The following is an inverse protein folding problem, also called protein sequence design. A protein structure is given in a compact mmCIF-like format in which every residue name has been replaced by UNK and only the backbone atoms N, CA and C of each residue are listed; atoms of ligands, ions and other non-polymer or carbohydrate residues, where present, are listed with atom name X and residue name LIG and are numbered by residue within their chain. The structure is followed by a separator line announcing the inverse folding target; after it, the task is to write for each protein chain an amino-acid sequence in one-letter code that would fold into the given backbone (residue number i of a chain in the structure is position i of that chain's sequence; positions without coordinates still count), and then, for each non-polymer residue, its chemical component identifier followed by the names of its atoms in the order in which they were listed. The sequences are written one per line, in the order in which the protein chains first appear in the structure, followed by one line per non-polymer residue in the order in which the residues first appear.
data_IF_709610150720
#
_entry.id   IF_709610150720
#
_cell.length_a   1.000
_cell.length_b   1.000
_cell.length_c   1.000
_cell.angle_alpha   90.00
_cell.angle_beta   90.00
_cell.angle_gamma   90.00
#
_symmetry.space_group_name_H-M   'P 1'
#
loop_
_entity.id
_entity.type
_entity.pdbx_description
1 polymer ?
#
# COMPACT_ATOMS: atom_id res chain seq x y z
N UNK A 1 44.95 34.79 -45.90
CA UNK A 1 44.92 34.76 -44.78
C UNK A 1 43.70 35.20 -43.79
N UNK A 2 42.35 34.58 -43.99
CA UNK A 2 41.21 35.09 -43.57
C UNK A 2 40.75 34.64 -42.09
N UNK A 3 41.03 35.66 -41.31
CA UNK A 3 40.66 35.54 -39.95
C UNK A 3 39.58 35.13 -39.57
N UNK A 4 39.20 33.79 -39.04
CA UNK A 4 37.86 33.75 -38.34
C UNK A 4 37.80 34.30 -37.21
N UNK A 5 36.62 34.88 -37.01
CA UNK A 5 36.48 35.78 -35.86
C UNK A 5 35.17 35.08 -35.19
N UNK A 6 35.20 34.28 -33.85
CA UNK A 6 34.76 33.47 -33.12
C UNK A 6 33.62 34.10 -32.68
N UNK A 7 32.15 34.02 -32.65
CA UNK A 7 30.72 34.53 -32.53
C UNK A 7 30.81 34.06 -30.90
N UNK A 8 31.23 35.63 -30.02
CA UNK A 8 31.42 35.67 -28.20
C UNK A 8 29.77 34.67 -27.95
N UNK A 9 28.61 34.58 -28.55
CA UNK A 9 27.63 34.31 -28.36
C UNK A 9 27.17 32.35 -28.09
N UNK A 10 28.34 32.47 -28.93
CA UNK A 10 28.48 30.72 -28.90
C UNK A 10 29.51 30.12 -27.38
N UNK A 11 30.31 30.64 -27.07
CA UNK A 11 30.86 30.44 -25.97
C UNK A 11 30.14 30.34 -24.50
N UNK A 12 29.03 31.27 -24.22
CA UNK A 12 28.23 31.16 -23.44
C UNK A 12 27.18 29.93 -22.84
N UNK A 13 27.07 29.49 -24.28
CA UNK A 13 26.31 28.31 -24.57
C UNK A 13 27.03 27.33 -23.81
N UNK A 14 28.24 26.79 -24.16
CA UNK A 14 29.46 25.47 -24.19
C UNK A 14 29.95 25.75 -22.75
N UNK A 15 30.16 26.52 -21.60
CA UNK A 15 30.58 26.70 -20.61
C UNK A 15 29.74 26.12 -19.68
N UNK A 16 28.28 26.33 -20.01
CA UNK A 16 27.39 25.64 -18.68
C UNK A 16 27.05 24.13 -19.21
N UNK A 17 27.00 23.73 -20.49
CA UNK A 17 26.76 22.12 -20.67
C UNK A 17 28.24 21.38 -20.70
N UNK A 18 29.44 22.08 -20.61
CA UNK A 18 30.54 21.01 -19.92
C UNK A 18 30.71 20.95 -18.85
N UNK A 19 30.32 22.08 -17.65
CA UNK A 19 30.05 22.02 -16.15
C UNK A 19 29.21 21.11 -16.15
N UNK A 20 28.19 20.79 -16.90
CA UNK A 20 26.95 19.78 -16.47
C UNK A 20 27.28 18.39 -16.80
N UNK A 21 27.86 18.26 -18.21
CA UNK A 21 28.84 16.76 -18.14
C UNK A 21 29.31 16.08 -17.09
N UNK A 22 30.95 17.59 -16.67
CA UNK A 22 31.67 17.07 -15.83
C UNK A 22 31.15 16.90 -14.33
N UNK A 23 30.20 17.63 -13.84
CA UNK A 23 29.43 17.26 -12.65
C UNK A 23 28.88 15.63 -12.95
N UNK A 24 28.10 15.50 -14.49
CA UNK A 24 27.27 14.30 -14.38
C UNK A 24 28.42 12.88 -14.52
N UNK A 25 29.55 13.09 -14.81
CA UNK A 25 30.39 12.47 -14.90
C UNK A 25 31.31 12.19 -13.80
N UNK A 26 31.50 12.81 -13.06
CA UNK A 26 32.30 12.79 -11.43
C UNK A 26 30.93 12.31 -10.54
N UNK A 27 29.79 12.36 -10.61
CA UNK A 27 28.88 11.59 -9.96
C UNK A 27 28.45 10.09 -10.44
N UNK A 28 28.74 9.66 -11.46
CA UNK A 28 29.15 8.28 -12.15
C UNK A 28 30.43 7.90 -11.64
N UNK A 29 31.38 8.69 -11.36
CA UNK A 29 32.80 7.63 -11.13
C UNK A 29 32.50 7.30 -10.27
N UNK A 30 32.32 8.82 -8.83
CA UNK A 30 32.75 8.55 -7.72
C UNK A 30 31.47 7.80 -6.92
N UNK A 31 30.41 7.04 -7.89
CA UNK A 31 29.62 6.07 -7.53
C UNK A 31 30.09 4.75 -8.12
N UNK A 32 30.85 4.88 -8.44
CA UNK A 32 31.73 3.77 -8.57
C UNK A 32 33.27 3.50 -7.98
N UNK A 33 32.80 3.08 -6.74
CA UNK A 33 34.24 2.22 -6.03
C UNK A 33 33.67 0.44 -5.47
N UNK A 34 34.77 -0.03 -5.25
CA UNK A 34 34.18 -1.26 -5.23
C UNK A 34 34.60 -1.94 -3.89
N UNK A 35 34.01 -3.66 -3.92
CA UNK A 35 33.65 -4.26 -2.21
C UNK A 35 34.70 -3.82 -1.47
N UNK A 36 34.19 -3.40 -0.14
CA UNK A 36 34.53 -3.90 1.11
C UNK A 36 33.94 -4.98 1.33
N UNK A 37 35.08 -5.93 1.87
CA UNK A 37 34.84 -7.11 2.73
C UNK A 37 33.95 -6.73 4.07
N UNK A 38 32.67 -7.39 4.33
CA UNK A 38 32.18 -6.92 5.40
C UNK A 38 32.53 -7.92 5.91
N UNK A 39 33.06 -7.97 7.28
CA UNK A 39 33.13 -9.52 8.69
C UNK A 39 32.13 -9.96 8.34
N UNK A 40 32.22 -11.52 8.89
CA UNK A 40 30.90 -12.76 9.06
C UNK A 40 30.44 -12.34 10.20
N UNK A 41 28.94 -11.74 10.69
CA UNK A 41 28.74 -11.89 11.54
C UNK A 41 28.01 -12.36 11.89
N UNK A 42 28.37 -13.96 12.92
CA UNK A 42 27.65 -15.31 13.58
C UNK A 42 26.06 -14.90 13.27
N UNK A 43 25.10 -15.43 12.47
CA UNK A 43 23.72 -15.30 13.23
C UNK A 43 23.82 -16.47 14.07
N UNK A 44 23.23 -16.11 15.26
CA UNK A 44 22.96 -16.77 16.53
C UNK A 44 21.77 -18.03 15.58
N UNK A 45 21.72 -19.26 15.41
CA UNK A 45 20.95 -20.32 14.87
C UNK A 45 19.52 -20.40 15.33
N UNK A 46 19.03 -19.15 16.02
CA UNK A 46 17.36 -19.54 16.65
C UNK A 46 16.53 -18.99 15.35
N UNK A 47 15.74 -19.41 14.81
CA UNK A 47 14.93 -19.24 14.05
C UNK A 47 13.79 -18.87 15.11
N UNK A 48 13.29 -18.04 15.28
CA UNK A 48 11.87 -18.23 16.73
C UNK A 48 10.78 -19.30 15.99
N UNK A 49 10.47 -20.63 16.61
CA UNK A 49 9.51 -20.95 16.22
C UNK A 49 8.18 -20.14 15.66
N UNK A 50 7.53 -19.60 14.93
CA UNK A 50 6.52 -18.91 13.78
C UNK A 50 5.31 -19.67 14.25
N UNK A 51 4.48 -19.56 15.19
CA UNK A 51 3.56 -20.55 15.06
C UNK A 51 2.43 -20.58 13.77
N UNK A 52 2.11 -21.59 13.01
CA UNK A 52 1.32 -21.59 11.96
C UNK A 52 0.46 -20.89 12.17
N UNK A 53 -0.31 -19.96 11.29
CA UNK A 53 -1.76 -19.27 11.49
C UNK A 53 -2.77 -20.35 12.01
N UNK A 54 -3.22 -19.95 12.84
CA UNK A 54 -4.29 -20.62 13.11
C UNK A 54 -5.04 -20.74 12.15
N UNK A 55 -6.06 -21.80 11.97
CA UNK A 55 -6.60 -22.31 10.37
C UNK A 55 -7.88 -21.23 10.88
N UNK A 56 -8.11 -20.22 9.65
CA UNK A 56 -9.12 -19.03 9.65
C UNK A 56 -10.69 -19.61 9.98
N UNK A 57 -10.83 -19.63 10.95
CA UNK A 57 -12.54 -19.52 11.53
C UNK A 57 -13.05 -19.00 10.73
N UNK A 58 -13.42 -19.22 9.50
CA UNK A 58 -14.40 -18.54 8.44
C UNK A 58 -15.92 -19.40 9.40
N UNK A 59 -16.62 -19.05 9.69
CA UNK A 59 -17.67 -20.07 9.90
C UNK A 59 -18.25 -20.87 9.24
N UNK A 60 -17.88 -21.77 8.74
CA UNK A 60 -18.93 -22.88 8.78
C UNK A 60 -19.17 -24.15 9.71
N UNK A 61 -20.32 -23.15 9.70
CA UNK A 61 -21.21 -23.85 10.20
C UNK A 61 -21.19 -25.12 9.94
N UNK A 62 -20.63 -26.43 10.32
CA UNK A 62 -20.75 -27.78 10.18
C UNK A 62 -22.28 -28.18 9.92
N UNK A 63 -22.80 -28.24 8.75
CA UNK A 63 -24.42 -28.64 8.80
C UNK A 63 -24.56 -28.64 7.25
N UNK A 64 -24.28 -29.45 6.92
CA UNK A 64 -25.20 -29.50 5.34
C UNK A 64 -25.54 -28.73 4.15
N UNK A 65 -24.85 -29.44 3.31
CA UNK A 65 -25.10 -29.20 1.87
C UNK A 65 -24.06 -29.35 1.03
N UNK A 66 -24.88 -30.81 0.32
CA UNK A 66 -24.19 -31.24 -0.89
C UNK A 66 -25.02 -30.38 -1.66
N UNK A 67 -24.15 -29.31 -2.40
CA UNK A 67 -24.15 -28.69 -3.64
C UNK A 67 -24.68 -27.05 -3.21
N UNK A 68 -23.04 -26.72 -3.16
CA UNK A 68 -22.82 -25.25 -3.78
C UNK A 68 -21.52 -24.66 -3.81
N UNK A 69 -21.26 -24.95 -4.93
CA UNK A 69 -20.05 -24.30 -5.78
C UNK A 69 -20.29 -23.09 -5.62
N UNK A 70 -20.32 -22.50 -4.41
CA UNK A 70 -19.84 -20.69 -4.88
C UNK A 70 -18.96 -20.41 -5.57
N UNK A 71 -17.92 -20.49 -4.90
CA UNK A 71 -16.11 -19.83 -5.40
C UNK A 71 -15.43 -20.75 -4.93
N UNK A 72 -14.35 -21.41 -5.87
CA UNK A 72 -13.45 -21.62 -5.58
C UNK A 72 -12.15 -20.63 -5.53
N UNK A 73 -11.35 -20.16 -4.86
CA UNK A 73 -10.08 -19.67 -4.54
C UNK A 73 -9.54 -19.96 -5.71
N UNK A 74 -8.03 -19.45 -5.98
CA UNK A 74 -7.45 -19.32 -6.76
C UNK A 74 -6.19 -20.13 -5.57
N UNK A 75 -5.48 -21.04 -6.05
CA UNK A 75 -4.42 -21.88 -5.47
C UNK A 75 -3.18 -21.83 -6.61
N UNK A 76 -1.58 -21.47 -5.80
CA UNK A 76 -0.74 -21.31 -6.40
C UNK A 76 -0.18 -22.59 -7.01
N UNK A 77 0.38 -22.73 -7.99
CA UNK A 77 0.77 -24.14 -8.84
C UNK A 77 2.18 -24.88 -8.42
N UNK A 78 2.96 -23.71 -7.67
CA UNK A 78 4.22 -23.80 -6.96
C UNK A 78 3.64 -23.75 -5.74
N UNK A 79 4.01 -24.80 -5.04
CA UNK A 79 3.86 -24.95 -3.26
C UNK A 79 4.96 -24.91 -2.88
N UNK A 80 6.03 -25.09 -3.26
CA UNK A 80 7.36 -25.06 -2.54
C UNK A 80 8.13 -23.86 -2.62
N UNK A 81 9.32 -24.20 -1.29
CA UNK A 81 10.03 -22.42 -1.03
C UNK A 81 10.43 -21.72 -2.22
N UNK A 82 10.33 -20.48 -2.87
CA UNK A 82 10.32 -20.04 -3.83
C UNK A 82 11.43 -18.98 -3.35
N UNK A 83 11.98 -18.55 -2.09
CA UNK A 83 13.63 -17.80 -1.50
C UNK A 83 14.25 -18.88 -1.08
N UNK A 84 15.72 -18.96 -1.82
CA UNK A 84 16.79 -19.57 -1.43
C UNK A 84 17.19 -19.18 0.01
N UNK A 85 18.03 -20.12 0.81
CA UNK A 85 18.72 -19.70 1.84
C UNK A 85 19.65 -18.49 1.65
N UNK A 86 19.76 -17.52 0.14
CA UNK A 86 20.35 -16.32 0.15
C UNK A 86 20.23 -15.61 -0.13
N UNK A 87 18.25 -15.95 0.39
CA UNK A 87 17.28 -14.60 -0.30
C UNK A 87 17.19 -14.88 -1.39
N UNK A 88 17.49 -15.04 -2.30
CA UNK A 88 17.05 -14.93 -4.11
C UNK A 88 15.83 -15.68 -4.30
N UNK A 89 15.23 -15.19 -4.78
CA UNK A 89 13.54 -15.50 -5.39
C UNK A 89 13.79 -15.86 -6.73
N UNK A 90 13.49 -17.60 -6.71
CA UNK A 90 13.32 -18.29 -7.73
C UNK A 90 12.13 -17.63 -8.24
N UNK A 91 11.93 -17.12 -9.88
CA UNK A 91 10.94 -16.41 -10.50
C UNK A 91 11.05 -17.23 -11.49
N UNK A 92 11.50 -18.22 -12.35
CA UNK A 92 11.16 -18.83 -13.78
C UNK A 92 11.19 -17.84 -14.82
N UNK A 93 11.86 -16.80 -14.43
CA UNK A 93 11.94 -15.97 -15.78
C UNK A 93 13.04 -15.46 -16.21
N UNK A 94 14.03 -16.30 -16.11
CA UNK A 94 15.37 -16.42 -16.47
C UNK A 94 16.57 -15.24 -16.49
N UNK A 95 15.56 -13.91 -16.39
CA UNK A 95 16.08 -12.40 -16.89
C UNK A 95 16.40 -11.69 -15.26
N UNK A 96 15.89 -11.92 -14.21
CA UNK A 96 16.01 -10.79 -13.18
C UNK A 96 16.18 -11.83 -12.02
N UNK A 97 17.28 -11.41 -11.20
CA UNK A 97 17.63 -11.49 -9.90
C UNK A 97 17.05 -10.89 -8.93
N UNK A 98 15.67 -11.06 -8.78
CA UNK A 98 15.23 -10.63 -7.09
C UNK A 98 15.54 -11.26 -5.94
N UNK A 99 15.96 -10.20 -5.22
CA UNK A 99 16.11 -10.92 -3.41
C UNK A 99 15.32 -10.54 -3.09
N UNK A 100 14.61 -10.92 -1.82
CA UNK A 100 13.67 -10.54 -0.77
C UNK A 100 14.36 -9.96 0.23
N UNK A 101 14.21 -9.13 0.77
CA UNK A 101 14.90 -7.84 2.03
C UNK A 101 13.13 -7.76 2.89
N UNK A 102 13.86 -7.77 4.09
CA UNK A 102 12.73 -7.63 5.02
C UNK A 102 12.62 -8.80 5.51
N UNK A 103 11.65 -8.94 6.17
CA UNK A 103 10.75 -10.10 6.16
C UNK A 103 10.60 -11.22 5.34
N UNK A 104 11.02 -12.33 5.58
CA UNK A 104 10.65 -13.71 4.37
C UNK A 104 9.16 -13.75 4.26
N UNK A 105 8.62 -14.39 3.33
CA UNK A 105 7.66 -14.57 2.71
C UNK A 105 7.24 -15.79 4.00
N UNK A 106 6.22 -15.17 4.20
CA UNK A 106 5.42 -16.65 5.08
C UNK A 106 4.90 -17.71 4.77
N UNK A 107 4.77 -17.46 3.26
CA UNK A 107 4.34 -18.56 2.59
C UNK A 107 5.14 -18.75 1.94
N UNK A 108 5.49 -20.08 1.35
CA UNK A 108 6.58 -20.90 0.44
C UNK A 108 6.12 -20.22 -0.92
N UNK A 109 5.11 -20.88 -1.44
CA UNK A 109 4.17 -20.30 -2.49
C UNK A 109 4.85 -19.61 -3.85
N UNK A 110 4.36 -19.93 -4.81
CA UNK A 110 4.77 -19.08 -6.48
C UNK A 110 3.70 -18.78 -7.31
N UNK A 111 2.95 -17.76 -7.54
CA UNK A 111 1.79 -17.30 -8.46
C UNK A 111 2.66 -17.38 -9.93
N UNK A 112 2.04 -17.99 -10.66
CA UNK A 112 2.04 -17.48 -12.13
C UNK A 112 0.54 -16.27 -12.50
N UNK A 113 0.69 -15.70 -13.64
CA UNK A 113 -0.04 -14.90 -13.72
C UNK A 113 -1.48 -15.18 -14.20
N UNK A 114 -1.55 -16.30 -14.36
CA UNK A 114 -2.75 -17.42 -14.62
C UNK A 114 -3.36 -18.21 -13.44
N UNK A 115 -2.34 -18.38 -12.71
CA UNK A 115 -2.67 -19.18 -11.09
C UNK A 115 -3.48 -17.62 -10.57
N UNK A 116 -2.87 -16.53 -10.04
CA UNK A 116 -3.65 -15.37 -9.70
C UNK A 116 -5.06 -15.09 -10.24
N UNK A 117 -4.76 -15.05 -11.47
CA UNK A 117 -5.52 -14.26 -12.46
C UNK A 117 -6.79 -14.87 -13.39
N UNK A 118 -6.45 -16.19 -13.45
CA UNK A 118 -7.27 -17.05 -14.44
C UNK A 118 -8.44 -17.37 -14.41
N UNK A 119 -9.20 -17.42 -12.61
CA UNK A 119 -10.39 -17.54 -12.17
C UNK A 119 -11.07 -16.64 -12.22
N UNK A 120 -10.66 -15.67 -11.99
CA UNK A 120 -11.52 -13.98 -12.80
C UNK A 120 -11.42 -13.45 -13.93
N UNK A 121 -11.21 -14.01 -15.10
CA UNK A 121 -11.64 -13.56 -16.44
C UNK A 121 -12.71 -13.44 -16.74
N UNK A 122 -13.39 -14.66 -16.59
CA UNK A 122 -14.09 -15.63 -16.85
C UNK A 122 -15.30 -15.91 -15.46
N UNK A 123 -16.35 -15.24 -15.11
CA UNK A 123 -17.30 -14.98 -14.28
C UNK A 123 -18.40 -15.99 -14.59
N UNK A 124 -18.86 -17.06 -13.33
CA UNK A 124 -20.09 -17.75 -14.00
C UNK A 124 -21.04 -17.05 -12.88
N UNK A 125 -22.32 -16.94 -13.65
CA UNK A 125 -23.14 -15.92 -13.31
C UNK A 125 -23.15 -16.26 -11.34
N UNK A 126 -23.08 -17.29 -10.93
CA UNK A 126 -22.87 -17.51 -8.97
C UNK A 126 -22.24 -16.53 -8.87
N UNK A 127 -20.90 -16.36 -8.97
CA UNK A 127 -20.19 -15.34 -9.18
C UNK A 127 -20.10 -14.44 -9.04
N UNK A 128 -20.47 -13.49 -10.17
CA UNK A 128 -21.03 -12.24 -10.73
C UNK A 128 -22.18 -12.13 -9.55
N UNK A 129 -22.97 -13.03 -9.13
CA UNK A 129 -24.19 -12.85 -8.15
C UNK A 129 -23.12 -12.29 -6.67
N UNK A 130 -22.33 -13.44 -6.14
CA UNK A 130 -21.60 -13.10 -5.05
C UNK A 130 -21.01 -11.64 -5.16
N UNK A 131 -20.40 -11.09 -6.35
CA UNK A 131 -19.58 -9.39 -6.39
C UNK A 131 -20.79 -8.68 -6.02
N UNK A 132 -21.88 -8.87 -6.98
CA UNK A 132 -22.89 -7.87 -7.19
C UNK A 132 -23.72 -7.90 -5.44
N UNK A 133 -23.63 -8.78 -4.70
CA UNK A 133 -24.34 -9.34 -3.24
C UNK A 133 -23.13 -8.34 -2.02
N UNK A 134 -21.74 -8.91 -2.12
CA UNK A 134 -20.89 -8.58 -1.43
C UNK A 134 -21.88 -7.35 -0.45
N UNK A 135 -22.03 -6.24 -0.69
CA UNK A 135 -22.36 -5.63 1.06
C UNK A 135 -23.65 -5.79 1.18
N UNK A 136 -25.14 -6.56 0.37
CA UNK A 136 -26.09 -6.77 1.00
C UNK A 136 -26.59 -7.41 2.02
N UNK A 137 -27.53 -6.59 3.05
CA UNK A 137 -27.45 -7.08 3.86
C UNK A 137 -26.55 -7.72 5.01
N UNK A 138 -25.17 -7.01 4.70
CA UNK A 138 -24.03 -7.60 5.08
C UNK A 138 -24.13 -7.06 6.72
N UNK A 139 -23.43 -7.95 7.95
CA UNK A 139 -23.12 -7.26 9.13
C UNK A 139 -21.67 -7.11 9.50
N UNK A 140 -21.33 -6.85 8.15
CA UNK A 140 -20.18 -6.43 8.40
C UNK A 140 -19.19 -5.49 9.40
N UNK A 141 -18.56 -5.24 10.06
CA UNK A 141 -18.15 -4.16 10.88
C UNK A 141 -16.45 -3.35 10.11
N UNK A 142 -16.56 -4.23 9.23
CA UNK A 142 -15.10 -3.92 8.61
C UNK A 142 -15.15 -3.68 6.80
N UNK A 143 -14.82 -3.08 6.50
CA UNK A 143 -14.96 -2.85 5.01
C UNK A 143 -13.13 -2.48 4.44
N UNK A 144 -13.32 -2.70 2.90
CA UNK A 144 -12.12 -2.19 1.72
C UNK A 144 -13.07 -1.15 0.91
N UNK A 145 -12.13 -0.03 0.79
CA UNK A 145 -12.62 0.71 0.11
C UNK A 145 -11.04 0.97 -0.70
N UNK A 146 -11.78 0.45 -2.21
CA UNK A 146 -10.97 0.95 -3.66
C UNK A 146 -11.03 2.41 -3.89
N UNK A 147 -9.91 2.93 -3.64
CA UNK A 147 -9.98 4.55 -4.15
C UNK A 147 -9.63 4.95 -6.10
N UNK A 148 -10.55 5.73 -6.38
CA UNK A 148 -10.27 5.76 -8.04
C UNK A 148 -10.66 7.22 -8.31
N UNK A 149 -10.16 7.59 -9.29
CA UNK A 149 -10.41 8.92 -9.51
C UNK A 149 -10.89 8.94 -11.37
N UNK A 150 -11.74 10.05 -11.82
CA UNK A 150 -12.32 10.06 -12.62
C UNK A 150 -11.54 9.79 -14.15
N UNK A 151 -10.25 9.48 -13.97
CA UNK A 151 -9.60 9.17 -15.29
C UNK A 151 -9.32 7.27 -15.04
N UNK A 152 -9.36 6.50 -14.40
CA UNK A 152 -9.44 5.19 -14.18
C UNK A 152 -10.06 4.02 -15.53
N UNK A 153 -9.63 3.82 -16.08
CA UNK A 153 -10.35 2.76 -16.86
C UNK A 153 -10.57 1.57 -16.38
N UNK A 154 -11.42 0.87 -16.93
CA UNK A 154 -11.59 -0.19 -16.54
C UNK A 154 -11.63 -1.50 -17.94
N UNK A 155 -9.82 -1.19 -17.26
CA UNK A 155 -9.57 -2.57 -18.47
C UNK A 155 -9.49 -3.77 -18.09
N UNK A 156 -9.41 -5.37 -18.50
CA UNK A 156 -9.76 -6.08 -17.96
C UNK A 156 -8.52 -6.77 -16.96
N UNK A 157 -7.51 -5.93 -17.00
CA UNK A 157 -6.22 -6.79 -15.56
C UNK A 157 -6.82 -6.12 -14.56
N UNK A 158 -7.35 -4.42 -14.35
CA UNK A 158 -7.87 -3.89 -13.28
C UNK A 158 -9.29 -4.66 -13.07
N UNK A 159 -9.88 -5.36 -13.89
CA UNK A 159 -11.21 -5.87 -13.58
C UNK A 159 -11.19 -7.17 -12.89
N UNK A 160 -9.92 -7.52 -13.07
CA UNK A 160 -9.80 -8.82 -12.25
C UNK A 160 -9.10 -8.99 -10.90
N UNK A 161 -8.65 -7.20 -11.41
CA UNK A 161 -7.71 -7.18 -9.73
C UNK A 161 -9.17 -6.96 -8.62
N UNK A 162 -10.12 -5.91 -9.40
CA UNK A 162 -11.41 -6.12 -9.00
C UNK A 162 -12.13 -6.66 -8.24
N UNK A 163 -12.25 -8.08 -8.95
CA UNK A 163 -12.90 -9.03 -8.75
C UNK A 163 -12.18 -9.66 -7.52
N UNK A 164 -10.87 -9.93 -8.01
CA UNK A 164 -10.32 -10.88 -6.60
C UNK A 164 -10.26 -9.81 -5.77
N UNK A 165 -10.18 -8.50 -5.67
CA UNK A 165 -10.56 -7.98 -4.28
C UNK A 165 -11.99 -8.22 -3.38
N UNK A 166 -13.06 -8.30 -4.44
CA UNK A 166 -14.05 -8.62 -4.18
C UNK A 166 -14.47 -10.04 -3.46
N UNK A 167 -13.79 -10.86 -4.28
CA UNK A 167 -14.09 -12.25 -3.72
C UNK A 167 -13.18 -12.70 -2.30
N UNK A 168 -11.85 -12.38 -2.52
CA UNK A 168 -10.87 -12.66 -1.46
C UNK A 168 -11.40 -11.64 -0.09
N UNK A 169 -11.24 -10.76 -0.24
CA UNK A 169 -11.56 -9.90 0.63
C UNK A 169 -12.61 -9.67 1.31
N UNK A 170 -13.76 -9.53 0.30
CA UNK A 170 -15.19 -9.34 0.52
C UNK A 170 -15.73 -10.70 1.44
N UNK A 171 -16.00 -11.65 -0.13
CA UNK A 171 -16.43 -12.86 -0.04
C UNK A 171 -15.73 -13.95 0.86
N UNK A 172 -14.71 -13.98 0.99
CA UNK A 172 -13.88 -14.71 1.93
C UNK A 172 -13.59 -14.09 3.25
N UNK A 173 -12.69 -13.24 3.15
CA UNK A 173 -12.26 -12.84 4.39
C UNK A 173 -14.00 -11.74 5.71
N UNK A 174 -14.37 -11.92 4.48
CA UNK A 174 -15.70 -11.44 5.58
C UNK A 174 -15.63 -9.44 5.83
N UNK A 175 -15.71 -8.72 4.34
CA UNK A 175 -15.44 -7.30 4.41
C UNK A 175 -16.84 -7.07 3.51
N UNK A 176 -16.74 -5.90 4.11
CA UNK A 176 -17.45 -5.14 2.60
C UNK A 176 -16.79 -4.15 1.90
N UNK A 177 -16.62 -4.38 0.32
CA UNK A 177 -15.80 -3.58 -0.33
C UNK A 177 -16.83 -2.46 -1.27
N UNK A 178 -16.08 -1.35 -0.92
CA UNK A 178 -17.00 0.16 -1.78
C UNK A 178 -15.72 0.30 -2.46
N UNK A 179 -16.01 0.60 -4.00
CA UNK A 179 -15.71 1.40 -4.58
C UNK A 179 -15.34 2.55 -4.75
N UNK A 180 -15.08 3.01 -4.50
CA UNK A 180 -15.02 5.08 -3.98
C UNK A 180 -14.44 5.56 -5.39
N UNK A 181 -15.33 6.26 -5.42
CA UNK A 181 -14.94 7.22 -6.93
C UNK A 181 -14.58 8.72 -7.15
N UNK A 182 -13.81 9.29 -6.99
CA UNK A 182 -13.84 11.18 -6.92
C UNK A 182 -14.19 11.40 -8.93
N UNK A 183 -15.55 11.73 -8.96
CA UNK A 183 -16.15 12.28 -10.25
C UNK A 183 -16.33 13.87 -10.56
N UNK A 184 -15.23 15.21 -10.65
CA UNK A 184 -15.22 16.63 -10.70
C UNK A 184 -15.98 16.57 -12.24
N UNK A 185 -17.14 16.08 -12.63
CA UNK A 185 -17.75 16.01 -13.82
C UNK A 185 -19.12 16.21 -14.05
N UNK A 186 -19.90 16.81 -14.94
CA UNK A 186 -21.53 16.96 -15.06
C UNK A 186 -22.26 15.69 -15.18
N UNK A 187 -23.06 15.74 -14.64
CA UNK A 187 -24.42 14.05 -14.64
C UNK A 187 -24.23 13.62 -16.15
N UNK A 188 -23.96 13.89 -16.91
CA UNK A 188 -24.22 13.31 -18.18
C UNK A 188 -22.98 12.47 -18.53
N UNK A 189 -21.56 13.34 -18.12
CA UNK A 189 -20.23 12.30 -18.25
C UNK A 189 -20.01 11.42 -17.09
N UNK A 190 -20.95 11.90 -15.90
CA UNK A 190 -20.87 10.77 -14.73
C UNK A 190 -21.52 9.29 -15.03
N UNK A 191 -22.39 10.05 -15.26
CA UNK A 191 -24.02 8.50 -16.53
C UNK A 191 -22.78 7.57 -17.24
N UNK A 192 -22.25 8.30 -18.07
CA UNK A 192 -21.37 7.88 -19.34
C UNK A 192 -20.20 7.50 -18.69
N UNK A 193 -19.62 7.63 -17.67
CA UNK A 193 -18.60 7.41 -17.12
C UNK A 193 -19.21 5.73 -16.36
N UNK A 194 -20.26 5.79 -15.65
CA UNK A 194 -20.57 4.70 -15.14
C UNK A 194 -21.20 3.31 -15.51
N UNK A 195 -21.29 3.52 -16.91
CA UNK A 195 -21.87 2.76 -17.76
C UNK A 195 -20.63 1.72 -18.08
N UNK A 196 -19.53 2.12 -18.29
CA UNK A 196 -18.28 1.45 -18.50
C UNK A 196 -17.55 0.26 -17.33
N UNK A 197 -18.04 0.69 -15.80
CA UNK A 197 -17.94 -0.63 -15.28
C UNK A 197 -18.48 -1.57 -15.53
N UNK A 198 -17.97 -2.56 -15.32
CA UNK A 198 -18.89 -4.02 -15.00
C UNK A 198 -20.04 -4.40 -14.67
N UNK A 199 -20.63 -4.94 -15.06
CA UNK A 199 -22.52 -4.84 -14.36
C UNK A 199 -22.09 -5.41 -12.85
N UNK A 200 -21.67 -6.10 -12.69
CA UNK A 200 -21.43 -7.30 -11.44
C UNK A 200 -20.51 -5.94 -10.02
N UNK A 201 -19.73 -4.85 -10.75
CA UNK A 201 -19.31 -4.53 -9.67
C UNK A 201 -19.58 -2.93 -9.26
N UNK A 202 -21.19 -2.72 -10.25
CA UNK A 202 -22.00 -1.11 -10.39
C UNK A 202 -22.39 -1.14 -8.83
N UNK A 203 -23.37 -2.20 -8.34
CA UNK A 203 -23.51 -1.93 -7.06
C UNK A 203 -22.89 -1.53 -5.50
N UNK A 204 -21.20 -1.77 -6.09
CA UNK A 204 -20.24 -1.27 -4.90
C UNK A 204 -19.59 -0.02 -5.06
N UNK A 205 -20.22 0.35 -6.47
CA UNK A 205 -19.70 2.01 -6.78
C UNK A 205 -20.81 3.30 -5.74
N UNK A 206 -19.52 4.11 -5.09
CA UNK A 206 -20.04 4.79 -4.14
C UNK A 206 -19.17 6.57 -5.09
N UNK A 207 -19.45 7.22 -5.13
CA UNK A 207 -19.45 8.30 -5.97
C UNK A 207 -19.18 9.59 -5.01
N UNK A 208 -18.54 10.60 -5.10
CA UNK A 208 -17.95 11.77 -4.46
C UNK A 208 -17.44 12.80 -5.13
N UNK A 209 -17.77 14.06 -4.82
CA UNK A 209 -17.15 15.24 -5.78
C UNK A 209 -16.02 16.07 -4.79
N UNK A 210 -14.90 17.17 -5.53
CA UNK A 210 -14.16 18.33 -4.47
C UNK A 210 -15.18 19.08 -3.83
N UNK A 211 -16.39 19.27 -4.25
CA UNK A 211 -17.65 20.01 -3.46
C UNK A 211 -18.21 19.00 -2.75
N UNK A 212 -18.22 18.14 -2.70
CA UNK A 212 -18.99 17.04 -1.74
C UNK A 212 -17.76 17.16 -0.46
N UNK A 213 -16.90 17.01 -0.32
CA UNK A 213 -16.04 17.30 0.41
C UNK A 213 -15.56 18.70 1.18
N UNK A 214 -15.87 20.00 -0.15
CA UNK A 214 -15.45 20.95 0.85
C UNK A 214 -17.17 21.33 1.62
N UNK A 215 -18.22 20.83 1.16
CA UNK A 215 -19.49 20.94 2.05
C UNK A 215 -18.81 19.96 3.46
N UNK A 216 -18.65 18.93 3.31
CA UNK A 216 -18.58 18.34 4.46
C UNK A 216 -17.74 18.49 5.77
N UNK A 217 -16.35 18.71 5.24
CA UNK A 217 -15.58 19.03 6.08
C UNK A 217 -15.83 20.00 6.86
N UNK A 218 -15.69 20.31 8.33
CA UNK A 218 -16.07 20.95 9.11
C UNK A 218 -14.74 21.98 9.34
N UNK A 219 -15.69 23.34 9.50
CA UNK A 219 -14.88 24.47 9.43
C UNK A 219 -14.31 24.91 10.94
N UNK A 220 -13.07 25.44 10.94
CA UNK A 220 -12.54 26.26 9.87
C UNK A 220 -11.55 25.68 9.21
N UNK A 221 -11.09 24.16 9.12
CA UNK A 221 -10.19 23.61 8.42
C UNK A 221 -10.94 24.31 6.78
N UNK A 222 -9.51 23.86 5.74
CA UNK A 222 -9.63 24.30 4.74
C UNK A 222 -9.30 22.81 3.39
N UNK A 223 -10.21 22.48 2.48
CA UNK A 223 -9.78 20.89 1.81
C UNK A 223 -9.71 21.83 0.55
N UNK A 224 -8.12 21.30 0.47
CA UNK A 224 -7.34 21.87 -0.76
C UNK A 224 -7.64 20.96 -2.27
N UNK A 225 -7.37 19.65 -1.99
CA UNK A 225 -7.79 18.72 -3.38
C UNK A 225 -7.25 17.44 -2.88
N UNK A 226 -8.22 16.60 -3.45
CA UNK A 226 -7.52 14.69 -3.28
C UNK A 226 -6.77 14.35 -3.16
N UNK A 227 -5.55 14.52 -4.08
CA UNK A 227 -4.76 14.06 -4.05
C UNK A 227 -3.61 14.28 -2.87
N UNK A 228 -3.75 15.36 -2.50
CA UNK A 228 -3.28 16.09 -0.81
C UNK A 228 -3.50 15.50 0.13
N UNK A 229 -4.99 15.46 0.22
CA UNK A 229 -6.02 14.98 1.51
C UNK A 229 -6.77 13.68 0.86
N UNK A 230 -6.54 12.55 0.53
CA UNK A 230 -7.33 11.91 0.66
C UNK A 230 -7.93 11.17 1.68
N UNK A 231 -7.19 11.26 2.69
CA UNK A 231 -7.90 11.30 4.25
C UNK A 231 -9.57 11.51 4.15
N UNK A 232 -9.58 13.02 3.73
CA UNK A 232 -10.84 13.31 3.57
C UNK A 232 -11.65 13.10 2.92
N UNK A 233 -12.36 12.20 2.35
CA UNK A 233 -13.12 10.92 1.54
C UNK A 233 -13.37 10.20 2.38
N UNK A 234 -12.06 9.75 3.37
CA UNK A 234 -12.02 8.02 4.30
C UNK A 234 -12.71 8.85 5.51
N UNK A 235 -12.60 10.01 5.80
CA UNK A 235 -13.48 10.33 7.34
C UNK A 235 -14.71 10.42 6.69
N UNK A 236 -14.93 10.98 5.59
CA UNK A 236 -16.49 11.37 5.05
C UNK A 236 -17.40 10.13 4.81
N UNK A 237 -16.85 8.99 4.20
CA UNK A 237 -16.99 7.59 4.29
C UNK A 237 -17.00 7.18 5.72
N UNK A 238 -16.35 7.26 6.46
CA UNK A 238 -16.61 6.80 8.12
C UNK A 238 -18.00 7.25 8.69
N UNK A 239 -18.08 8.47 8.66
CA UNK A 239 -19.16 9.47 9.12
C UNK A 239 -20.44 9.08 8.56
N UNK A 240 -20.46 8.83 7.17
CA UNK A 240 -21.69 7.78 6.89
C UNK A 240 -22.17 6.93 7.01
N UNK A 241 -21.27 6.09 7.32
CA UNK A 241 -21.11 4.80 7.89
C UNK A 241 -21.04 4.70 8.81
N UNK A 242 -21.65 4.46 10.17
CA UNK A 242 -21.53 4.10 11.47
C UNK A 242 -21.10 2.64 12.28
N UNK A 243 -21.42 2.01 11.05
CA UNK A 243 -21.81 0.82 11.63
C UNK A 243 -20.30 0.20 10.61
N UNK A 244 -19.24 0.63 10.70
CA UNK A 244 -17.89 0.40 10.55
C UNK A 244 -17.16 0.87 11.16
N UNK A 245 -16.09 -0.19 11.81
CA UNK A 245 -14.83 0.23 12.83
C UNK A 245 -13.66 0.49 12.70
N UNK A 246 -13.65 -0.27 11.28
CA UNK A 246 -12.19 -0.29 10.47
C UNK A 246 -12.59 -0.22 9.16
N UNK A 247 -11.73 0.39 8.36
CA UNK A 247 -11.36 0.07 6.95
C UNK A 247 -10.66 -0.02 5.69
N UNK A 248 -9.63 -0.96 5.36
CA UNK A 248 -8.46 -0.39 4.50
C UNK A 248 -9.10 0.00 3.25
N UNK A 249 -7.78 1.09 3.05
CA UNK A 249 -7.94 1.93 2.19
C UNK A 249 -7.20 1.54 1.12
N UNK A 250 -7.15 1.37 -0.18
CA UNK A 250 -6.41 0.72 -1.24
C UNK A 250 -6.55 1.38 -2.52
N UNK A 251 -5.42 1.96 -3.10
CA UNK A 251 -5.18 3.02 -4.27
C UNK A 251 -5.28 2.11 -5.57
N UNK A 252 -5.61 2.98 -6.75
CA UNK A 252 -5.90 1.78 -7.88
C UNK A 252 -4.88 1.67 -8.45
N UNK A 253 -3.51 2.21 -8.17
CA UNK A 253 -2.24 1.40 -8.58
C UNK A 253 -1.63 0.43 -7.68
N UNK A 254 -1.97 -0.01 -6.71
CA UNK A 254 -1.66 -1.22 -6.07
C UNK A 254 -2.33 -2.08 -6.20
N UNK A 255 -1.15 -3.59 -6.15
CA UNK A 255 -1.32 -4.62 -6.44
C UNK A 255 -1.24 -5.69 -5.80
N UNK A 256 -2.16 -7.15 -5.44
CA UNK A 256 -1.56 -8.30 -4.60
C UNK A 256 -1.21 -9.09 -5.65
N UNK A 257 -0.07 -9.72 -5.44
CA UNK A 257 0.60 -11.30 -6.02
C UNK A 257 -0.02 -12.12 -4.76
N UNK A 258 -0.40 -13.20 -4.97
CA UNK A 258 -1.04 -13.58 -3.75
C UNK A 258 -2.94 -13.55 -3.43
N UNK A 259 -3.23 -14.15 -2.45
CA UNK A 259 -4.61 -13.40 -1.97
C UNK A 259 -4.89 -12.43 -1.50
N UNK A 260 -5.72 -11.62 -1.04
CA UNK A 260 -6.31 -10.83 -0.42
C UNK A 260 -6.74 -11.31 0.99
N UNK A 261 -7.38 -12.29 1.03
CA UNK A 261 -7.85 -12.95 1.99
C UNK A 261 -6.62 -14.02 3.19
N UNK A 262 -5.87 -14.30 2.66
CA UNK A 262 -4.86 -14.78 3.31
C UNK A 262 -3.89 -13.55 3.91
N UNK A 263 -3.58 -12.66 3.29
CA UNK A 263 -3.07 -11.01 3.76
C UNK A 263 -3.40 -10.91 4.50
N UNK A 264 -4.79 -10.31 4.57
CA UNK A 264 -5.33 -9.59 5.55
C UNK A 264 -5.36 -10.77 6.69
N UNK A 265 -5.06 -11.80 6.53
CA UNK A 265 -5.35 -12.97 8.10
C UNK A 265 -3.98 -12.54 8.44
N UNK A 266 -2.75 -12.60 7.46
CA UNK A 266 -1.20 -12.82 8.26
C UNK A 266 -0.76 -11.34 8.94
N UNK A 267 -1.84 -10.54 8.66
CA UNK A 267 -1.41 -8.85 8.90
C UNK A 267 -2.33 -9.27 10.43
N UNK A 268 -3.41 -9.58 10.70
CA UNK A 268 -4.01 -9.84 11.87
C UNK A 268 -3.91 -10.38 12.86
N UNK A 269 -3.01 -11.81 12.26
CA UNK A 269 -2.68 -12.69 12.85
C UNK A 269 -1.05 -12.59 13.71
N UNK A 270 -0.36 -11.48 12.62
CA UNK A 270 1.01 -10.58 13.34
C UNK A 270 0.57 -9.58 14.67
N UNK A 271 -0.31 -9.02 14.12
CA UNK A 271 -1.20 -8.16 15.24
C UNK A 271 -1.99 -8.82 16.35
N UNK A 272 -2.03 -9.73 16.35
CA UNK A 272 -2.56 -10.32 17.75
C UNK A 272 -1.03 -11.46 18.10
N UNK A 273 -0.34 -11.50 17.71
CA UNK A 273 0.79 -12.10 18.34
C UNK A 273 1.63 -10.59 18.74
N UNK A 274 1.85 -9.74 18.12
CA UNK A 274 2.54 -8.37 19.58
C UNK A 274 1.44 -8.32 20.14
N UNK A 275 -0.40 -8.24 20.27
CA UNK A 275 -0.87 -7.75 21.27
C UNK A 275 -0.50 -9.54 22.41
N UNK A 276 0.19 -9.97 22.23
CA UNK A 276 -0.13 -11.25 23.24
C UNK A 276 1.33 -10.72 24.21
N UNK A 277 2.25 -10.29 23.74
CA UNK A 277 3.49 -10.09 24.35
C UNK A 277 3.83 -8.15 24.01
N UNK A 278 2.98 -8.00 24.32
CA UNK A 278 2.73 -6.18 24.03
C UNK A 278 3.47 -6.04 26.06
N UNK A 279 4.53 -4.87 25.66
CA UNK A 279 5.23 -4.92 27.36
C UNK A 279 3.99 -4.07 28.20
N UNK A 280 4.28 -4.06 29.51
CA UNK A 280 3.60 -3.10 30.68
C UNK A 280 2.54 -1.95 30.13
N UNK A 281 3.36 -1.64 29.87
CA UNK A 281 3.09 0.15 29.73
C UNK A 281 2.59 0.75 28.61
N UNK A 282 2.23 -0.72 27.49
CA UNK A 282 1.39 -0.45 26.47
C UNK A 282 0.34 -1.13 26.48
N UNK A 283 -0.56 -0.68 25.58
CA UNK A 283 -1.95 -0.82 25.79
C UNK A 283 -2.88 -0.79 24.25
N UNK A 284 -2.02 -2.06 23.54
CA UNK A 284 -2.45 -2.25 22.01
C UNK A 284 -3.99 -2.49 22.63
N UNK A 285 -4.67 -2.54 21.51
CA UNK A 285 -6.69 -1.88 21.21
C UNK A 285 -6.79 -3.15 20.83
N UNK A 286 -7.92 -3.58 20.28
CA UNK A 286 -8.42 -5.26 19.59
C UNK A 286 -7.41 -5.20 18.16
N UNK A 287 -8.04 -3.90 18.10
CA UNK A 287 -7.75 -3.87 16.06
C UNK A 287 -6.62 -2.49 16.33
N UNK A 288 -6.24 -2.56 15.74
CA UNK A 288 -4.69 -1.63 15.36
C UNK A 288 -5.90 -0.17 15.25
N UNK A 289 -5.41 0.94 15.40
CA UNK A 289 -5.71 1.97 14.99
C UNK A 289 -5.41 2.89 13.42
N UNK A 290 -4.19 2.41 13.37
CA UNK A 290 -3.79 2.80 12.05
C UNK A 290 -2.64 1.21 11.62
N UNK A 291 -3.18 1.03 10.71
CA UNK A 291 -2.26 0.05 9.68
C UNK A 291 -1.75 0.18 8.66
N UNK A 292 0.09 0.22 8.60
CA UNK A 292 0.53 0.88 7.54
C UNK A 292 1.28 -0.38 7.08
N UNK A 293 1.82 -0.58 5.40
CA UNK A 293 2.71 -1.30 5.14
C UNK A 293 3.92 -0.87 4.10
N UNK A 294 4.35 0.66 5.22
CA UNK A 294 5.24 0.87 5.31
C UNK A 294 5.53 1.45 6.38
N UNK A 295 7.48 1.62 7.00
CA UNK A 295 7.29 1.92 8.07
C UNK A 295 6.98 3.48 8.53
N UNK A 296 6.42 3.80 10.11
CA UNK A 296 5.83 4.92 9.87
C UNK A 296 7.32 6.23 10.89
N UNK A 297 7.61 6.62 9.97
CA UNK A 297 8.53 6.89 10.49
C UNK A 297 8.67 9.03 10.63
N UNK A 298 9.75 9.75 10.92
CA UNK A 298 10.18 11.20 11.20
C UNK A 298 10.06 11.21 9.08
N UNK A 299 9.45 12.01 8.72
CA UNK A 299 9.80 12.48 7.81
C UNK A 299 11.16 13.15 7.26
N UNK A 300 11.51 13.04 5.97
CA UNK A 300 12.94 13.63 5.60
C UNK A 300 12.68 15.30 5.62
N UNK A 301 13.73 15.82 6.49
CA UNK A 301 13.51 17.30 6.41
C UNK A 301 13.75 17.62 4.97
N UNK A 302 14.05 17.43 3.91
CA UNK A 302 14.04 18.21 2.26
C UNK A 302 12.80 17.36 1.63
N UNK A 303 11.43 17.05 2.15
CA UNK A 303 10.79 16.41 1.37
C UNK A 303 9.35 17.70 1.41
N UNK A 304 9.33 17.75 0.08
CA UNK A 304 8.68 18.77 -0.70
C UNK A 304 7.34 19.50 -0.01
N UNK A 305 6.70 17.99 0.21
CA UNK A 305 4.95 18.25 1.21
C UNK A 305 4.94 19.19 2.42
N UNK A 306 5.88 19.34 2.98
CA UNK A 306 6.44 19.85 4.43
C UNK A 306 6.76 21.15 4.42
N UNK A 307 7.40 21.55 2.80
CA UNK A 307 8.06 23.02 2.73
C UNK A 307 6.89 23.76 2.52
N UNK A 308 5.47 23.53 1.76
CA UNK A 308 4.92 24.16 1.64
C UNK A 308 4.18 24.94 2.85
N UNK A 309 4.08 26.65 1.98
CA UNK A 309 3.76 27.51 3.37
C UNK A 309 1.93 26.72 3.76
N UNK A 310 1.15 26.38 3.01
CA UNK A 310 0.25 25.53 3.39
C UNK A 310 0.49 24.66 5.22
N UNK A 311 1.67 24.06 4.94
CA UNK A 311 1.63 22.87 5.91
C UNK A 311 2.14 23.41 6.82
N UNK A 312 2.65 24.71 7.52
CA UNK A 312 3.09 25.52 8.11
C UNK A 312 2.53 25.27 10.10
N UNK A 313 0.96 25.89 9.74
CA UNK A 313 0.15 25.55 10.62
C UNK A 313 0.30 23.76 11.28
N UNK A 314 0.12 22.67 10.52
CA UNK A 314 -0.06 21.28 10.85
C UNK A 314 1.40 21.37 11.59
N UNK A 315 2.58 21.13 11.04
CA UNK A 315 4.40 21.56 11.20
C UNK A 315 3.98 21.93 12.88
N UNK A 316 3.83 23.25 13.04
CA UNK A 316 3.52 23.79 14.63
C UNK A 316 2.75 23.20 15.40
N UNK A 317 1.51 22.80 14.97
CA UNK A 317 0.74 22.05 16.09
C UNK A 317 1.05 20.64 16.39
N UNK A 318 1.50 19.90 15.53
CA UNK A 318 1.86 18.82 16.19
C UNK A 318 3.65 18.92 17.08
N UNK A 319 3.76 20.29 16.74
CA UNK A 319 5.15 20.29 17.74
C UNK A 319 6.68 19.90 16.92
N UNK A 320 6.33 20.35 15.45
CA UNK A 320 7.96 20.19 14.84
C UNK A 320 8.15 19.09 13.99
N UNK A 321 9.60 19.06 13.66
CA UNK A 321 9.61 17.87 12.48
C UNK A 321 9.65 16.43 13.31
N UNK A 322 10.56 16.72 14.70
CA UNK A 322 10.48 15.79 15.48
C UNK A 322 9.27 14.55 15.73
N UNK A 323 8.62 15.36 15.69
CA UNK A 323 7.16 14.93 16.45
C UNK A 323 5.85 14.34 15.34
N UNK A 324 6.58 14.88 13.96
CA UNK A 324 5.86 13.98 12.84
C UNK A 324 6.25 12.78 12.53
N UNK A 325 4.98 11.66 12.14
CA UNK A 325 5.67 10.59 11.11
C UNK A 325 4.78 10.62 10.08
N UNK A 326 5.37 9.93 9.06
CA UNK A 326 4.95 9.44 7.87
C UNK A 326 4.90 8.20 7.35
N UNK A 327 4.01 7.74 6.66
CA UNK A 327 4.17 6.71 5.68
C UNK A 327 3.28 6.78 4.58
N UNK A 328 4.00 5.53 3.52
CA UNK A 328 3.40 5.94 2.04
C UNK A 328 2.03 5.34 1.89
N UNK A 329 0.72 6.09 2.00
CA UNK A 329 -0.49 5.96 2.50
C UNK A 329 -1.57 5.05 0.90
N UNK A 330 -0.65 4.18 0.90
CA UNK A 330 -1.10 4.01 -0.88
C UNK A 330 -2.42 2.47 -0.18
N UNK A 331 -1.40 1.75 0.62
CA UNK A 331 -2.98 0.99 1.31
C UNK A 331 -2.30 1.13 2.39
N UNK A 332 -3.54 1.39 3.04
CA UNK A 332 -3.67 2.20 4.39
C UNK A 332 -4.94 1.54 5.46
N UNK A 333 -4.92 0.80 6.84
CA UNK A 333 -6.33 0.62 7.64
C UNK A 333 -6.37 1.90 8.63
N UNK A 334 -7.30 1.80 8.75
CA UNK A 334 -7.76 2.78 9.73
C UNK A 334 -9.32 2.48 11.01
N UNK A 335 -8.92 2.75 11.81
CA UNK A 335 -10.08 2.68 12.91
C UNK A 335 -10.95 3.88 13.05
N UNK A 336 -12.54 3.54 13.47
CA UNK A 336 -13.04 4.41 13.61
C UNK A 336 -12.86 5.72 14.61
N UNK A 337 -11.79 5.47 15.39
CA UNK A 337 -11.15 6.50 16.33
C UNK A 337 -10.29 7.14 15.72
N UNK A 338 -9.29 6.93 14.80
CA UNK A 338 -8.67 7.72 14.17
C UNK A 338 -9.01 8.74 12.75
N UNK A 339 -10.08 7.85 12.92
CA UNK A 339 -10.85 9.21 11.93
C UNK A 339 -11.66 9.72 12.49
N UNK A 340 -12.23 9.75 13.74
CA UNK A 340 -12.83 10.99 14.80
C UNK A 340 -11.84 11.42 14.99
N UNK A 341 -10.62 11.14 15.31
CA UNK A 341 -9.27 12.29 16.29
C UNK A 341 -9.00 13.26 14.76
N UNK A 342 -9.18 12.69 14.01
CA UNK A 342 -8.72 13.44 12.55
C UNK A 342 -9.36 14.21 12.29
N UNK A 343 -10.70 13.95 12.43
CA UNK A 343 -12.10 14.84 12.27
C UNK A 343 -12.20 16.11 13.41
N UNK A 344 -11.63 15.49 14.49
CA UNK A 344 -11.58 16.50 15.30
C UNK A 344 -10.24 17.65 15.24
N UNK A 345 -9.21 17.06 14.62
CA UNK A 345 -8.22 17.90 14.06
C UNK A 345 -8.71 19.33 13.34
N UNK A 346 -9.63 18.36 12.32
CA UNK A 346 -9.92 19.82 10.97
C UNK A 346 -10.99 20.39 12.05
N UNK A 347 -12.08 20.34 13.08
CA UNK A 347 -12.49 21.46 13.47
C UNK A 347 -11.98 22.48 14.23
N UNK A 348 -10.39 21.55 14.21
CA UNK A 348 -9.40 22.62 15.14
C UNK A 348 -8.69 24.02 14.15
N UNK A 349 -9.28 23.14 12.66
CA UNK A 349 -8.70 24.21 11.34
C UNK A 349 -8.10 23.23 10.79
N UNK A 350 -7.20 22.26 11.28
CA UNK A 350 -6.05 21.50 10.69
C UNK A 350 -6.51 20.29 9.85
N UNK A 351 -5.95 20.17 8.59
CA UNK A 351 -5.95 19.56 7.69
C UNK A 351 -4.64 19.21 6.59
N UNK A 352 -4.21 18.22 7.37
CA UNK A 352 -2.89 18.34 6.54
C UNK A 352 -2.82 17.38 5.53
N UNK A 353 -1.43 17.40 5.04
CA UNK A 353 -1.29 16.35 3.85
C UNK A 353 -1.31 15.09 4.26
N UNK A 354 -1.49 13.99 3.27
CA UNK A 354 -2.23 12.82 3.83
C UNK A 354 -1.45 11.55 4.24
N UNK A 355 -0.02 12.04 4.05
CA UNK A 355 1.06 10.88 4.19
C UNK A 355 1.71 10.89 5.68
N UNK A 356 1.26 11.99 6.65
CA UNK A 356 1.89 12.15 7.82
C UNK A 356 0.71 12.92 8.34
N UNK A 357 -0.20 13.11 7.81
CA UNK A 357 -1.53 13.91 8.70
C UNK A 357 -1.96 12.32 9.91
N UNK A 358 -2.23 11.46 8.94
CA UNK A 358 -2.81 10.20 10.00
C UNK A 358 -2.02 9.42 11.03
N UNK A 359 -0.78 9.13 10.27
CA UNK A 359 0.81 9.12 11.05
C UNK A 359 0.86 9.98 12.25
N UNK A 360 0.51 11.09 11.90
CA UNK A 360 1.17 11.68 13.28
C UNK A 360 -0.35 12.31 14.27
N UNK A 361 -1.29 11.96 13.71
CA UNK A 361 -2.46 12.03 14.77
C UNK A 361 -2.63 10.78 15.50
N UNK A 362 -1.97 9.74 14.58
CA UNK A 362 -1.64 8.52 15.67
C UNK A 362 -1.40 8.90 16.55
N UNK A 363 0.08 9.14 16.25
CA UNK A 363 1.27 9.21 17.31
C UNK A 363 0.72 10.15 18.47
N UNK A 364 0.35 11.47 18.32
CA UNK A 364 -0.05 12.08 19.12
C UNK A 364 -1.19 12.04 20.08
N UNK A 365 -2.25 11.18 19.66
CA UNK A 365 -3.21 10.46 20.45
C UNK A 365 -3.08 9.23 20.77
N UNK A 366 -2.02 8.73 20.74
CA UNK A 366 -1.29 7.51 22.05
C UNK A 366 -2.78 6.52 20.97
N UNK A 367 -2.77 6.31 19.96
CA UNK A 367 -3.79 5.46 19.28
C UNK A 367 -2.57 4.02 18.58
N UNK A 368 -3.14 3.12 18.95
CA UNK A 368 -2.00 2.16 18.06
C UNK A 368 -2.14 2.03 16.44
N UNK A 369 -0.95 2.09 16.67
CA UNK A 369 0.08 2.07 15.09
C UNK A 369 0.47 0.86 14.87
N UNK A 370 0.40 -0.22 14.14
CA UNK A 370 1.00 -1.26 13.64
C UNK A 370 1.21 -1.11 11.89
N UNK A 371 2.73 -1.22 11.52
CA UNK A 371 3.61 -1.56 10.83
C UNK A 371 3.53 -2.89 10.32
N UNK A 372 2.78 -3.30 9.40
CA UNK A 372 3.07 -4.79 9.04
C UNK A 372 3.99 -4.92 8.01
N UNK A 373 4.98 -5.17 8.04
CA UNK A 373 6.75 -5.56 7.26
C UNK A 373 6.19 -6.62 6.40
N UNK A 374 5.52 -6.50 5.11
CA UNK A 374 5.52 -7.34 4.00
C UNK A 374 6.62 -7.83 3.38
N UNK A 375 6.98 -9.10 2.59
CA UNK A 375 8.16 -9.12 1.63
C UNK A 375 8.26 -8.12 0.71
N UNK A 376 9.22 -7.70 0.56
CA UNK A 376 9.80 -6.72 -0.63
C UNK A 376 10.91 -7.49 -1.44
N UNK A 377 10.83 -7.28 -2.37
CA UNK A 377 11.89 -7.74 -3.63
C UNK A 377 12.57 -6.58 -4.34
N UNK A 378 13.86 -6.56 -4.24
CA UNK A 378 14.12 -5.59 -4.59
C UNK A 378 15.48 -6.08 -6.01
N UNK A 379 15.56 -5.70 -7.09
CA UNK A 379 16.23 -6.45 -8.16
C UNK A 379 17.81 -5.73 -7.90
N UNK A 380 18.55 -7.46 -7.88
CA UNK A 380 20.12 -7.23 -7.32
C UNK A 380 20.88 -6.30 -6.17
N UNK A 381 19.92 -7.00 -5.38
CA UNK A 381 20.15 -5.69 -4.01
C UNK A 381 19.71 -6.89 -2.39
N UNK A 382 20.89 -7.06 -2.44
CA UNK A 382 20.57 -8.03 -0.84
C UNK A 382 20.23 -7.10 0.27
N UNK A 383 20.31 -6.37 0.41
CA UNK A 383 20.05 -5.62 1.86
C UNK A 383 19.26 -4.20 1.45
N UNK A 384 18.52 -3.94 2.02
CA UNK A 384 18.01 -2.76 2.59
C UNK A 384 18.65 -1.55 1.98
N UNK A 385 18.09 -0.25 1.70
CA UNK A 385 18.45 0.76 1.58
C UNK A 385 18.72 0.75 3.13
N UNK A 386 20.09 1.35 3.70
CA UNK A 386 19.89 1.74 5.38
C UNK A 386 19.68 2.69 5.98
N UNK A 387 18.49 3.41 5.15
CA UNK A 387 18.05 4.63 5.52
C UNK A 387 17.16 4.91 6.77
N UNK A 388 16.88 3.74 7.07
CA UNK A 388 15.21 3.34 7.65
C UNK A 388 15.10 2.78 8.66
N UNK A 389 15.30 2.79 10.11
CA UNK A 389 15.06 2.12 11.58
C UNK A 389 14.53 2.92 12.32
N UNK A 390 13.40 2.77 13.30
CA UNK A 390 13.29 3.61 13.89
C UNK A 390 13.65 3.32 15.48
N UNK A 391 14.44 4.51 16.06
CA UNK A 391 14.76 5.16 17.36
C UNK A 391 13.66 4.00 18.24
N UNK A 392 13.37 3.65 19.52
CA UNK A 392 12.18 3.09 20.48
C UNK A 392 11.73 3.92 20.99
N UNK A 393 12.10 5.84 20.69
CA UNK A 393 11.58 6.78 21.37
C UNK A 393 10.96 7.30 20.49
N UNK A 394 11.01 6.94 19.31
CA UNK A 394 9.87 7.51 17.91
C UNK A 394 8.94 7.03 17.66
N UNK A 395 9.02 6.13 18.53
CA UNK A 395 7.38 4.65 18.93
C UNK A 395 6.43 5.81 19.42
N UNK A 396 4.71 5.78 18.89
CA UNK A 396 4.13 5.87 19.78
C UNK A 396 3.81 4.98 20.84
N UNK A 397 3.41 5.31 22.35
CA UNK A 397 3.30 4.84 23.94
C UNK A 397 2.61 3.41 23.46
N UNK A 398 1.69 3.36 22.46
CA UNK A 398 0.90 1.89 21.95
C UNK A 398 1.36 1.58 20.75
N UNK A 399 2.29 1.90 20.28
CA UNK A 399 3.02 0.99 18.76
C UNK A 399 3.47 -0.21 19.43
N UNK A 400 3.78 -1.61 18.94
CA UNK A 400 3.98 -2.59 19.25
C UNK A 400 5.15 -2.15 18.81
N UNK A 401 6.30 -2.96 20.37
CA UNK A 401 8.21 -2.96 19.92
C UNK A 401 8.45 -3.72 19.58
N UNK A 402 8.50 -5.14 20.02
CA UNK A 402 8.66 -6.29 19.72
C UNK A 402 9.59 -6.59 18.02
N UNK A 403 8.75 -5.80 17.01
CA UNK A 403 9.18 -6.37 15.38
C UNK A 403 9.47 -5.28 14.77
N UNK A 404 9.62 -3.94 15.60
CA UNK A 404 10.23 -2.58 15.20
C UNK A 404 11.82 -3.27 14.55
N UNK A 405 12.27 -4.27 13.32
CA UNK A 405 13.55 -4.33 13.42
C UNK A 405 14.44 -3.34 13.36
N UNK A 406 15.93 -3.75 13.34
CA UNK A 406 16.87 -2.46 13.75
C UNK A 406 16.97 -2.22 12.34
N UNK A 407 16.57 -2.62 10.96
CA UNK A 407 16.89 -2.12 9.58
C UNK A 407 15.48 -2.73 8.65
N UNK A 408 14.58 -1.38 8.45
CA UNK A 408 13.31 -1.74 7.91
C UNK A 408 13.70 -1.57 6.52
N UNK A 409 13.13 -2.47 5.41
CA UNK A 409 12.92 -2.86 4.26
C UNK A 409 12.16 -1.48 3.51
N UNK A 410 12.61 -1.23 2.51
CA UNK A 410 11.74 -0.07 1.46
C UNK A 410 12.43 0.06 -0.22
N UNK A 411 11.67 0.68 -0.52
CA UNK A 411 11.98 1.03 -1.86
C UNK A 411 12.52 0.21 -3.03
N UNK A 412 11.91 -1.08 -3.14
CA UNK A 412 11.73 -1.80 -4.07
C UNK A 412 9.75 -2.20 -4.58
N UNK A 413 9.39 -3.37 -4.44
CA UNK A 413 8.13 -3.84 -4.79
C UNK A 413 7.23 -2.73 -4.47
N UNK A 414 7.56 -2.15 -2.90
CA UNK A 414 6.56 -1.29 -2.86
C UNK A 414 6.93 0.39 -2.51
N UNK A 415 6.86 1.32 -3.37
CA UNK A 415 7.53 2.23 -3.39
C UNK A 415 6.58 3.57 -3.98
N UNK A 416 7.05 4.72 -3.76
CA UNK A 416 6.07 5.81 -4.24
C UNK A 416 6.66 5.92 -6.33
N UNK A 417 7.67 5.80 -6.32
CA UNK A 417 8.31 5.74 -7.97
C UNK A 417 7.91 3.73 -8.55
N UNK A 418 7.32 3.98 -9.65
CA UNK A 418 7.20 3.54 -10.69
C UNK A 418 8.64 2.14 -10.55
N UNK A 419 9.69 2.84 -11.07
CA UNK A 419 11.09 2.09 -11.35
C UNK A 419 11.23 1.06 -10.42
N UNK A 420 10.79 0.58 -9.82
CA UNK A 420 11.18 0.05 -8.53
C UNK A 420 10.33 -1.55 -8.59
N UNK A 421 8.96 -1.12 -8.64
CA UNK A 421 7.46 -2.39 -8.59
C UNK A 421 7.31 -2.68 -9.99
N UNK A 422 7.41 -1.69 -11.19
CA UNK A 422 6.40 -2.01 -12.38
C UNK A 422 7.84 -2.88 -13.32
N UNK A 423 8.86 -3.61 -13.19
CA UNK A 423 9.76 -4.12 -13.76
C UNK A 423 8.63 -5.56 -13.15
N UNK A 424 9.17 -5.41 -11.71
CA UNK A 424 8.57 -7.18 -11.02
C UNK A 424 7.49 -7.54 -11.66
N UNK A 425 6.30 -6.83 -11.34
CA UNK A 425 5.42 -6.68 -12.34
C UNK A 425 5.00 -7.31 -13.48
N UNK A 426 5.79 -6.15 -14.45
CA UNK A 426 5.51 -6.49 -16.22
C UNK A 426 6.37 -7.99 -16.85
N UNK A 427 7.66 -8.01 -16.21
CA UNK A 427 7.79 -9.85 -16.31
C UNK A 427 7.28 -10.41 -16.30
N UNK A 428 6.44 -10.84 -14.78
CA UNK A 428 5.57 -11.45 -14.13
C UNK A 428 4.54 -11.93 -15.01
N UNK A 429 3.66 -10.51 -15.44
CA UNK A 429 2.27 -10.36 -16.47
C UNK A 429 3.05 -10.80 -17.80
N UNK A 430 4.09 -10.78 -18.50
CA UNK A 430 4.61 -10.86 -19.82
C UNK A 430 5.04 -12.26 -20.14
N UNK A 431 5.66 -12.75 -18.77
CA UNK A 431 5.92 -14.10 -19.31
C UNK A 431 5.02 -15.27 -18.70
N UNK A 432 3.82 -16.10 -19.16
CA UNK A 432 3.43 -16.71 -18.70
C UNK A 432 4.43 -17.90 -17.26
N UNK A 433 5.34 -17.98 -18.22
CA UNK A 433 6.04 -19.03 -17.17
C UNK A 433 6.34 -18.70 -16.02
N UNK A 434 6.77 -17.21 -15.78
CA UNK A 434 7.27 -16.41 -14.52
C UNK A 434 6.12 -16.85 -13.51
N UNK A 435 6.94 -16.94 -12.25
CA UNK A 435 5.96 -17.28 -11.09
C UNK A 435 6.71 -16.40 -10.01
N UNK A 436 6.12 -15.09 -9.20
CA UNK A 436 6.28 -14.60 -8.23
C UNK A 436 5.62 -14.85 -6.96
N UNK A 437 6.67 -15.32 -6.01
CA UNK A 437 6.40 -15.10 -4.37
C UNK A 437 5.17 -13.91 -3.88
N UNK A 438 3.86 -14.24 -3.23
CA UNK A 438 3.26 -13.20 -2.58
C UNK A 438 3.90 -12.20 -2.35
N UNK A 439 3.35 -10.79 -2.76
CA UNK A 439 4.20 -9.58 -2.83
C UNK A 439 2.68 -8.29 -3.01
N UNK A 440 2.57 -7.13 -2.27
CA UNK A 440 2.32 -5.90 -2.09
C UNK A 440 2.86 -5.32 -3.03
N UNK A 441 2.55 -4.69 -4.47
CA UNK A 441 3.11 -4.07 -5.12
C UNK A 441 2.96 -2.64 -5.60
N UNK A 442 3.62 -1.50 -5.39
CA UNK A 442 3.35 -0.20 -6.06
C UNK A 442 4.48 0.23 -6.14
N UNK A 443 4.02 1.50 -7.05
CA UNK A 443 3.20 1.63 -8.00
C UNK A 443 3.00 0.68 -9.05
N UNK A 444 1.98 0.38 -9.69
CA UNK A 444 1.72 -0.61 -10.79
C UNK A 444 1.02 0.86 -11.73
N UNK A 445 1.59 1.14 -12.66
CA UNK A 445 1.59 2.59 -13.41
C UNK A 445 1.43 1.89 -15.12
N UNK A 446 -0.16 2.65 -15.94
CA UNK A 446 0.70 2.20 -17.42
C UNK A 446 -0.41 2.13 -18.55
N UNK A 447 -1.02 2.35 -18.77
CA UNK A 447 -1.87 2.35 -20.09
C UNK A 447 -2.89 0.60 -20.77
N UNK A 448 -1.70 -0.27 -19.91
CA UNK A 448 -2.59 -1.52 -19.81
C UNK A 448 -3.54 -2.17 -18.81
N UNK A 449 -3.38 -0.79 -17.58
CA UNK A 449 -4.01 -1.24 -16.51
C UNK A 449 -4.84 -0.10 -16.47
N UNK A 450 -4.60 1.60 -16.76
CA UNK A 450 -5.46 2.65 -16.51
C UNK A 450 -6.00 3.24 -17.64
#
# INVERSE_FOLDING_TARGET
MSSLTLNLRTIRLIAPVAVFLTVAFLVFHTYRSPGGVIPNIRTPDAQPDVPSPPPILGGHDGSDRKGSFKFQPPEASVRHGVVRGDKIVWTNDNETVWQSVGRDPNRPECWTYEDRFGVYKKLSLETAKIISDNNKNSKNRRAVVLRLGGNQAWKSHFIWHVRSLVLEAGHLAGYDVIISVHLDMDQEKKAAWLKKIPEELRPLVQTFSTQDLKKWIPKPAEFKNVYEQNHTPVQMFMARNPKYDFVYTVENDVRLIGRWDTFLADVDAEYAFHRKHQERDQNLSDIPDLVTFQSVRRPRADWPWLKAESEQACMKQFGGMENIRSSLGVVWGWSRKLTDSLTQYNKDGLNCYFEYFAPSAAYHQNLTTFFYQHPLYCPNRSSPSERHSLAPEDLGKNDPRLVQHDKVAVGCTYYFVKVHAQPFWETWYRNPEACRPPALVHPIKGDFFN
#
